data_IF_262541671735
#
_entry.id   IF_262541671735
#
_cell.length_a   1.000
_cell.length_b   1.000
_cell.length_c   1.000
_cell.angle_alpha   90.00
_cell.angle_beta   90.00
_cell.angle_gamma   90.00
#
_symmetry.space_group_name_H-M   'P 1'
#
loop_
_entity.id
_entity.type
_entity.pdbx_description
1 polymer ?
#
# COMPACT_ATOMS: atom_id res chain seq x y z
N UNK A 1 10.68 -24.16 0.64
CA UNK A 1 9.78 -22.65 1.14
C UNK A 1 8.59 -23.06 0.07
N UNK A 2 7.30 -22.55 0.72
CA UNK A 2 6.10 -22.60 -0.23
C UNK A 2 6.00 -21.02 -0.18
N UNK A 3 6.20 -20.81 -1.74
CA UNK A 3 5.49 -19.21 -2.09
C UNK A 3 4.17 -18.99 -2.63
N UNK A 4 3.43 -18.17 -1.99
CA UNK A 4 2.34 -17.84 -2.57
C UNK A 4 1.74 -16.68 -3.01
N UNK A 5 1.67 -16.55 -4.24
CA UNK A 5 1.21 -15.14 -4.96
C UNK A 5 -0.69 -14.73 -5.22
N UNK A 6 -0.91 -13.59 -4.37
CA UNK A 6 -2.58 -13.54 -4.86
C UNK A 6 -1.76 -12.02 -5.75
N UNK A 7 -1.35 -11.38 -6.14
CA UNK A 7 -0.80 -10.74 -7.72
C UNK A 7 -2.17 -11.39 -8.59
N UNK A 8 -2.50 -10.72 -9.39
CA UNK A 8 -3.39 -10.36 -10.44
C UNK A 8 -2.44 -11.48 -11.75
N UNK A 9 -2.73 -12.35 -11.86
CA UNK A 9 -1.49 -13.44 -13.04
C UNK A 9 -2.29 -12.71 -14.43
N UNK A 10 -3.36 -12.35 -14.36
CA UNK A 10 -3.65 -12.18 -16.10
C UNK A 10 -3.65 -10.70 -16.39
N UNK A 11 -3.20 -9.73 -15.90
CA UNK A 11 -3.33 -8.32 -16.64
C UNK A 11 -2.71 -7.51 -15.84
N UNK A 12 -1.09 -8.23 -14.96
CA UNK A 12 -0.07 -7.21 -14.66
C UNK A 12 1.15 -8.19 -14.67
N UNK A 13 2.50 -7.02 -15.08
CA UNK A 13 3.61 -8.09 -15.19
C UNK A 13 3.98 -7.98 -13.93
N UNK A 14 3.51 -7.81 -12.73
CA UNK A 14 3.28 -7.98 -11.69
C UNK A 14 3.39 -9.76 -10.80
N UNK A 15 2.58 -10.05 -11.31
CA UNK A 15 1.89 -11.51 -10.84
C UNK A 15 2.90 -11.92 -11.51
N UNK A 16 3.43 -12.65 -12.89
CA UNK A 16 4.75 -13.22 -13.64
C UNK A 16 5.78 -13.46 -12.78
N UNK A 17 6.33 -11.47 -12.80
CA UNK A 17 7.41 -11.44 -12.51
C UNK A 17 7.81 -12.62 -11.27
N UNK A 18 6.41 -12.00 -10.36
CA UNK A 18 7.13 -12.73 -9.02
C UNK A 18 7.17 -13.97 -8.75
N UNK A 19 6.01 -14.70 -9.88
CA UNK A 19 6.10 -16.27 -9.89
C UNK A 19 7.08 -16.97 -10.10
N UNK A 20 7.96 -16.47 -11.76
CA UNK A 20 8.90 -16.75 -12.02
C UNK A 20 10.48 -16.69 -11.40
N UNK A 21 10.22 -15.19 -10.18
CA UNK A 21 11.30 -15.06 -9.53
C UNK A 21 11.48 -15.77 -8.03
N UNK A 22 10.09 -15.69 -7.91
CA UNK A 22 10.42 -17.44 -6.43
C UNK A 22 10.80 -18.76 -7.21
N UNK A 23 10.30 -19.20 -8.31
CA UNK A 23 10.33 -20.56 -9.10
C UNK A 23 12.21 -20.68 -9.14
N UNK A 24 12.93 -19.70 -9.54
CA UNK A 24 14.33 -19.57 -9.70
C UNK A 24 15.09 -18.94 -8.55
N UNK A 25 14.28 -18.89 -7.31
CA UNK A 25 14.84 -19.49 -6.15
C UNK A 25 14.49 -20.86 -5.53
N UNK A 26 14.29 -21.37 -6.28
CA UNK A 26 13.68 -22.85 -5.61
C UNK A 26 12.51 -22.82 -4.77
N UNK A 27 11.83 -21.95 -4.83
CA UNK A 27 10.40 -21.90 -3.90
C UNK A 27 9.81 -22.34 -4.72
N UNK A 28 8.56 -23.51 -4.44
CA UNK A 28 7.53 -23.72 -4.76
C UNK A 28 5.90 -22.86 -4.82
N UNK A 29 5.95 -22.63 -5.95
CA UNK A 29 4.41 -21.52 -5.98
C UNK A 29 3.14 -21.62 -6.13
N UNK A 30 2.19 -21.27 -5.37
CA UNK A 30 1.14 -21.71 -5.65
C UNK A 30 0.28 -20.16 -6.26
N UNK A 31 0.21 -20.14 -7.23
CA UNK A 31 -0.28 -19.66 -8.08
C UNK A 31 -2.06 -19.03 -8.05
N UNK A 32 -2.24 -18.47 -6.99
CA UNK A 32 -3.92 -17.92 -6.39
C UNK A 32 -4.60 -16.79 -7.30
N UNK A 33 -3.79 -15.68 -8.01
CA UNK A 33 -4.30 -14.71 -8.05
C UNK A 33 -5.50 -13.96 -6.86
N UNK A 34 -5.90 -12.88 -7.40
CA UNK A 34 -6.59 -12.35 -6.50
C UNK A 34 -7.91 -12.44 -6.04
N UNK A 35 -8.88 -12.47 -5.41
CA UNK A 35 -10.47 -12.53 -4.99
C UNK A 35 -10.25 -14.18 -4.25
N UNK A 36 -11.45 -14.40 -4.34
CA UNK A 36 -11.91 -16.04 -3.17
C UNK A 36 -11.43 -15.93 -1.97
N UNK A 37 -11.37 -14.82 -1.32
CA UNK A 37 -10.54 -14.32 0.36
C UNK A 37 -10.94 -16.02 1.00
N UNK A 38 -11.93 -16.91 0.89
CA UNK A 38 -12.07 -17.84 1.65
C UNK A 38 -11.09 -19.03 1.27
N UNK A 39 -11.59 -19.37 -0.01
CA UNK A 39 -10.26 -20.34 -0.32
C UNK A 39 -9.12 -19.87 -0.53
N UNK A 40 -8.67 -18.32 -0.15
CA UNK A 40 -7.34 -18.32 0.07
C UNK A 40 -6.99 -18.58 1.40
N UNK A 41 -7.55 -18.64 2.68
CA UNK A 41 -7.81 -18.67 3.90
C UNK A 41 -7.51 -20.37 4.16
N UNK A 42 -8.46 -20.92 2.98
CA UNK A 42 -8.23 -22.34 3.34
C UNK A 42 -7.04 -23.11 2.46
N UNK A 43 -6.34 -22.78 1.41
CA UNK A 43 -5.24 -22.73 0.66
C UNK A 43 -3.93 -22.51 1.96
N UNK A 44 -3.50 -21.25 2.61
CA UNK A 44 -2.76 -21.35 3.33
C UNK A 44 -3.14 -22.13 4.27
N UNK A 45 -4.11 -22.88 4.99
CA UNK A 45 -4.57 -24.15 5.86
C UNK A 45 -3.64 -24.89 5.32
N UNK A 46 -4.08 -25.34 4.13
CA UNK A 46 -3.53 -27.05 3.60
C UNK A 46 -2.81 -26.88 2.78
N UNK A 47 -1.68 -25.73 2.34
CA UNK A 47 -0.24 -25.81 1.87
C UNK A 47 0.65 -25.40 3.04
N UNK A 48 0.05 -24.88 3.68
CA UNK A 48 0.89 -23.93 5.00
C UNK A 48 2.35 -23.60 4.18
N UNK A 49 1.96 -22.28 3.26
CA UNK A 49 3.09 -21.28 2.79
C UNK A 49 3.98 -20.74 3.67
N UNK A 50 5.11 -20.97 3.42
CA UNK A 50 5.94 -19.66 4.28
C UNK A 50 5.65 -18.02 4.34
N UNK A 51 5.55 -17.82 2.85
CA UNK A 51 5.65 -16.53 2.19
C UNK A 51 4.06 -16.56 1.46
N UNK A 52 3.89 -14.71 1.84
CA UNK A 52 2.78 -14.38 0.96
C UNK A 52 3.07 -13.34 0.44
N UNK A 53 2.75 -13.17 -0.89
CA UNK A 53 2.88 -12.05 -2.02
C UNK A 53 1.38 -10.92 -2.41
N UNK A 54 1.03 -10.43 -1.83
CA UNK A 54 -0.17 -10.05 -1.91
C UNK A 54 -0.14 -8.40 -1.76
N UNK A 55 -1.49 -7.49 -1.78
CA UNK A 55 -1.50 -5.77 -1.43
C UNK A 55 -1.48 -5.50 -0.28
N UNK A 56 -1.33 -4.94 0.65
CA UNK A 56 -1.42 -3.87 1.91
C UNK A 56 -2.93 -4.63 2.46
N UNK A 57 -4.16 -3.84 1.67
CA UNK A 57 -5.36 -3.65 1.61
C UNK A 57 -5.79 -5.21 2.01
N UNK A 58 -5.53 -5.97 1.34
CA UNK A 58 -6.08 -7.53 0.35
C UNK A 58 -5.64 -8.24 1.83
N UNK A 59 -4.45 -7.82 2.60
CA UNK A 59 -3.90 -8.63 3.41
C UNK A 59 -5.16 -8.76 4.76
N UNK A 60 -5.56 -7.57 5.13
CA UNK A 60 -6.23 -6.88 5.98
C UNK A 60 -7.50 -8.01 5.75
N UNK A 61 -7.93 -8.01 4.36
CA UNK A 61 -9.58 -8.98 4.05
C UNK A 61 -9.27 -10.25 4.38
N UNK A 62 -7.96 -10.68 4.01
CA UNK A 62 -7.37 -12.19 4.35
C UNK A 62 -7.20 -12.53 5.84
N UNK A 63 -7.08 -11.60 6.89
CA UNK A 63 -6.84 -11.39 8.27
C UNK A 63 -8.37 -11.56 8.70
N UNK A 64 -9.18 -10.76 8.10
CA UNK A 64 -11.12 -10.65 8.70
C UNK A 64 -11.74 -11.97 8.23
N UNK A 65 -11.16 -12.33 7.26
CA UNK A 65 -11.48 -13.64 6.88
C UNK A 65 -11.51 -15.32 7.77
N UNK A 66 -9.50 -15.12 8.06
CA UNK A 66 -9.24 -15.90 9.19
C UNK A 66 -10.07 -15.82 10.22
N UNK A 67 -10.24 -14.41 10.99
CA UNK A 67 -11.38 -14.21 12.42
C UNK A 67 -12.63 -14.88 11.93
N UNK A 68 -13.43 -14.40 10.40
CA UNK A 68 -14.80 -14.92 10.62
C UNK A 68 -14.51 -16.67 10.62
N UNK A 69 -13.70 -17.00 10.21
CA UNK A 69 -13.51 -18.63 9.91
C UNK A 69 -13.44 -19.20 11.78
N UNK A 70 -13.17 -18.39 12.15
CA UNK A 70 -12.86 -18.84 14.05
C UNK A 70 -11.21 -19.22 13.77
N UNK A 71 -10.18 -18.79 13.26
CA UNK A 71 -8.88 -19.24 12.61
C UNK A 71 -8.15 -18.05 13.54
N UNK A 72 -6.94 -18.13 14.35
CA UNK A 72 -6.33 -17.46 14.42
C UNK A 72 -5.09 -16.85 13.44
N UNK A 73 -5.09 -16.23 12.50
CA UNK A 73 -4.53 -14.89 11.66
C UNK A 73 -2.80 -15.39 11.99
N UNK A 74 -1.97 -15.14 13.03
CA UNK A 74 -1.09 -15.49 13.96
C UNK A 74 -1.06 -16.73 14.09
N UNK A 75 -1.21 -17.43 13.79
CA UNK A 75 -0.83 -19.36 14.33
C UNK A 75 -0.98 -19.71 12.94
N UNK A 76 -1.21 -18.84 11.95
CA UNK A 76 -0.88 -19.38 10.76
C UNK A 76 0.66 -19.93 9.93
N UNK A 77 0.97 -20.81 8.89
CA UNK A 77 2.53 -20.83 8.89
C UNK A 77 3.49 -19.45 8.33
N UNK A 78 2.86 -18.63 7.56
CA UNK A 78 3.11 -17.74 7.04
C UNK A 78 4.10 -16.66 8.12
N UNK A 79 5.47 -16.49 7.60
CA UNK A 79 5.91 -15.94 7.94
C UNK A 79 6.97 -14.38 7.37
N UNK A 80 6.44 -14.26 6.40
CA UNK A 80 7.13 -12.99 5.50
C UNK A 80 5.67 -12.89 4.63
N UNK A 81 5.49 -11.68 4.34
CA UNK A 81 4.58 -11.17 3.81
C UNK A 81 5.43 -9.74 2.96
N UNK A 82 5.07 -10.26 1.57
CA UNK A 82 5.93 -9.08 0.38
C UNK A 82 4.74 -8.39 0.15
N UNK A 83 4.53 -6.94 0.23
CA UNK A 83 3.04 -6.31 0.17
C UNK A 83 3.64 -4.80 -0.91
N UNK A 84 2.95 -4.42 -1.46
CA UNK A 84 3.09 -3.35 -2.58
C UNK A 84 2.08 -3.25 -3.50
N UNK A 85 2.47 -2.80 -4.43
CA UNK A 85 1.32 -2.28 -5.44
C UNK A 85 0.20 -0.92 -5.48
N UNK A 86 0.18 -0.73 -3.83
CA UNK A 86 -0.06 0.60 -3.37
C UNK A 86 0.53 0.76 -2.58
N UNK A 87 0.58 2.53 -2.21
CA UNK A 87 0.91 3.33 -0.86
C UNK A 87 0.48 2.67 0.01
N UNK A 88 1.07 2.51 1.13
CA UNK A 88 0.96 1.97 2.49
C UNK A 88 1.64 2.50 3.70
N UNK A 89 1.29 2.80 5.10
CA UNK A 89 1.74 3.42 6.01
C UNK A 89 2.53 2.43 6.95
N UNK A 90 3.73 3.11 8.28
CA UNK A 90 4.33 2.38 8.98
C UNK A 90 3.02 1.87 9.91
N UNK A 91 1.65 2.47 10.30
CA UNK A 91 0.81 1.87 11.22
C UNK A 91 0.02 1.11 10.92
N UNK A 92 -0.12 0.44 8.99
CA UNK A 92 -0.86 -0.62 8.66
C UNK A 92 0.41 -1.42 8.72
N UNK A 93 1.68 -1.57 8.62
CA UNK A 93 2.76 -2.63 8.54
C UNK A 93 2.32 -3.02 9.90
N UNK A 94 2.62 -2.01 11.10
CA UNK A 94 2.26 -2.39 12.42
C UNK A 94 1.05 -3.51 12.52
N UNK A 95 -0.02 -3.20 11.72
CA UNK A 95 -1.66 -3.81 12.22
C UNK A 95 -1.17 -5.25 11.43
N UNK A 96 -0.88 -5.10 9.99
CA UNK A 96 -0.59 -6.19 9.77
C UNK A 96 -0.08 -7.21 10.39
N UNK A 97 1.31 -7.00 11.12
CA UNK A 97 2.72 -7.72 11.64
C UNK A 97 1.44 -8.52 12.95
N UNK A 98 1.13 -7.01 13.87
CA UNK A 98 0.52 -7.46 15.48
C UNK A 98 -0.50 -8.65 15.32
N UNK A 99 -1.47 -8.70 14.13
CA UNK A 99 -2.54 -9.36 13.89
C UNK A 99 -2.32 -11.05 13.24
N UNK A 100 -1.59 -10.68 12.69
CA UNK A 100 -0.87 -12.33 11.19
C UNK A 100 0.26 -12.74 11.67
N UNK A 101 1.25 -12.40 12.77
CA UNK A 101 2.10 -12.62 13.05
C UNK A 101 3.69 -13.15 12.05
N UNK A 102 3.68 -11.87 11.17
CA UNK A 102 4.47 -12.32 10.60
C UNK A 102 5.53 -10.96 10.07
N UNK A 103 6.50 -11.93 9.30
CA UNK A 103 7.19 -9.77 9.35
C UNK A 103 6.90 -9.64 7.75
N UNK A 104 6.30 -8.07 7.51
CA UNK A 104 5.95 -7.11 6.59
C UNK A 104 6.98 -6.44 5.88
N UNK A 105 7.28 -6.88 4.67
CA UNK A 105 8.32 -5.67 3.83
C UNK A 105 7.90 -5.29 2.61
N UNK A 106 8.22 -3.88 2.34
CA UNK A 106 7.68 -3.76 0.71
C UNK A 106 8.15 -3.79 0.32
N UNK A 107 7.59 -3.81 -1.67
CA UNK A 107 8.28 -4.29 -2.47
C UNK A 107 7.89 -2.88 -3.09
N UNK A 108 8.08 -2.41 -4.04
CA UNK A 108 7.97 -1.21 -5.02
C UNK A 108 8.86 -1.70 -6.51
N UNK A 109 7.64 -1.71 -7.50
CA UNK A 109 7.92 -2.07 -9.00
C UNK A 109 6.61 -1.48 -9.52
N UNK A 110 6.85 -0.91 -11.27
CA UNK A 110 5.58 -0.28 -12.19
C UNK A 110 5.95 -1.37 -13.47
N UNK A 111 5.14 -1.69 -14.01
CA UNK A 111 4.84 -2.69 -15.39
C UNK A 111 6.24 -1.89 -16.54
N UNK A 112 5.70 -0.57 -16.53
CA UNK A 112 6.72 -0.15 -17.49
C UNK A 112 8.23 0.12 -17.31
N UNK A 113 8.70 -0.19 -16.34
CA UNK A 113 10.21 -0.37 -15.78
C UNK A 113 10.47 -1.11 -15.95
N UNK A 114 9.73 -2.59 -15.08
CA UNK A 114 10.17 -3.96 -14.98
C UNK A 114 8.59 -4.71 -14.47
N UNK A 115 8.24 -4.55 -13.65
CA UNK A 115 7.54 -4.82 -12.76
C UNK A 115 7.64 -4.79 -11.24
N UNK A 116 7.38 -5.69 -10.39
CA UNK A 116 7.71 -5.86 -8.90
C UNK A 116 9.27 -6.07 -8.96
N UNK A 117 9.86 -5.40 -7.75
CA UNK A 117 10.96 -5.82 -7.53
C UNK A 117 12.26 -4.87 -8.26
N UNK A 118 11.65 -3.75 -8.42
CA UNK A 118 12.85 -2.48 -8.95
C UNK A 118 13.02 -1.90 -7.68
N UNK A 119 12.85 -2.23 -6.51
CA UNK A 119 13.27 -1.86 -5.15
C UNK A 119 12.42 -3.11 -3.80
N UNK A 120 12.67 -3.56 -3.21
CA UNK A 120 12.23 -4.26 -2.05
C UNK A 120 13.26 -3.76 -0.94
N UNK A 121 12.59 -4.10 0.34
CA UNK A 121 12.94 -4.02 1.69
C UNK A 121 13.98 -4.96 2.14
N UNK A 122 14.71 -5.21 2.44
CA UNK A 122 15.34 -5.92 3.89
C UNK A 122 14.95 -6.21 5.07
N UNK A 123 14.50 -7.85 5.03
CA UNK A 123 13.38 -7.90 6.44
C UNK A 123 14.62 -7.63 7.89
N UNK A 124 15.67 -7.25 8.01
CA UNK A 124 16.86 -6.33 8.74
C UNK A 124 16.10 -5.73 9.21
N UNK A 125 16.24 -4.89 8.13
CA UNK A 125 15.76 -3.71 8.27
C UNK A 125 14.75 -2.56 8.70
N UNK A 126 13.93 -3.35 7.16
CA UNK A 126 12.31 -2.36 7.28
C UNK A 126 12.75 -1.06 7.41
N UNK A 127 13.57 -0.62 6.46
CA UNK A 127 14.08 1.01 6.95
C UNK A 127 13.71 1.46 5.12
N UNK A 128 13.19 0.94 4.12
CA UNK A 128 13.00 1.22 3.07
C UNK A 128 13.16 0.62 1.79
N UNK A 129 12.55 0.87 1.11
CA UNK A 129 13.24 -0.54 -0.21
C UNK A 129 14.23 -0.51 -0.92
N UNK A 130 15.66 -0.68 -1.02
CA UNK A 130 16.59 -1.00 -1.68
C UNK A 130 16.43 -0.96 -3.22
N UNK A 131 16.95 0.00 -3.89
CA UNK A 131 16.54 0.26 -5.36
C UNK A 131 17.86 -0.66 -5.94
N UNK A 132 17.77 -1.83 -7.24
CA UNK A 132 18.36 -2.53 -7.41
C UNK A 132 19.29 -1.28 -8.34
N UNK A 133 20.03 -0.62 -8.04
CA UNK A 133 20.70 -0.04 -9.31
C UNK A 133 21.78 -0.15 -9.86
N UNK A 134 21.97 -1.62 -10.47
CA UNK A 134 23.28 -2.53 -11.18
C UNK A 134 21.82 -2.42 -12.40
N UNK A 135 20.49 -2.94 -12.11
CA UNK A 135 19.46 -2.44 -13.36
C UNK A 135 18.69 -1.14 -13.42
N UNK A 136 18.49 -0.34 -12.22
CA UNK A 136 18.01 0.86 -12.24
C UNK A 136 18.61 1.79 -11.61
N UNK A 137 18.93 3.44 -12.62
CA UNK A 137 19.65 4.30 -11.92
C UNK A 137 18.25 5.41 -11.77
N UNK A 138 18.15 5.68 -10.29
CA UNK A 138 17.04 6.33 -9.73
C UNK A 138 17.56 8.16 -9.76
N UNK A 139 16.86 9.08 -9.54
CA UNK A 139 16.76 10.04 -9.61
C UNK A 139 15.51 10.68 -9.19
N UNK A 140 15.71 11.90 -8.45
CA UNK A 140 14.71 12.02 -7.34
C UNK A 140 14.58 14.05 -8.65
N UNK A 141 13.68 13.99 -9.01
CA UNK A 141 13.47 15.62 -9.68
C UNK A 141 12.19 16.56 -8.94
N UNK A 142 12.23 17.82 -8.92
CA UNK A 142 11.39 18.35 -8.69
C UNK A 142 9.98 18.13 -10.17
N UNK A 143 8.80 18.22 -8.89
CA UNK A 143 7.73 17.46 -9.89
C UNK A 143 7.45 18.74 -10.93
N UNK A 144 7.31 19.69 -11.04
CA UNK A 144 6.75 20.94 -11.57
C UNK A 144 8.39 21.30 -12.90
N UNK A 145 9.47 21.47 -12.27
CA UNK A 145 10.35 21.77 -13.04
C UNK A 145 11.47 20.85 -13.78
N UNK A 146 11.42 19.45 -13.20
CA UNK A 146 12.19 18.49 -13.83
C UNK A 146 13.10 18.62 -13.47
N UNK A 147 13.82 19.56 -12.21
CA UNK A 147 15.35 19.92 -12.05
C UNK A 147 15.66 18.86 -10.96
N UNK A 148 16.91 18.20 -11.31
CA UNK A 148 16.99 17.28 -10.55
C UNK A 148 17.32 17.88 -8.78
N UNK A 149 16.42 17.22 -7.84
CA UNK A 149 16.59 17.75 -6.26
C UNK A 149 17.90 16.98 -6.10
N UNK A 150 18.19 17.97 -4.63
CA UNK A 150 19.95 17.35 -3.81
C UNK A 150 19.53 16.01 -3.35
N UNK A 151 20.52 15.31 -2.75
CA UNK A 151 20.99 14.29 -2.25
C UNK A 151 19.55 14.42 -0.81
N UNK A 152 18.63 13.24 -0.89
CA UNK A 152 18.07 13.40 0.53
C UNK A 152 16.79 13.83 0.55
N UNK A 153 16.74 14.90 -0.63
CA UNK A 153 15.45 15.63 -0.54
C UNK A 153 14.18 15.50 -1.47
N UNK A 154 13.24 15.72 -0.86
CA UNK A 154 11.72 15.07 -1.18
C UNK A 154 11.23 15.74 -2.81
N UNK A 155 11.11 14.69 -3.94
CA UNK A 155 10.52 15.46 -4.98
C UNK A 155 10.06 13.70 -5.90
N UNK A 156 9.68 13.95 -7.39
CA UNK A 156 9.52 12.71 -8.15
C UNK A 156 10.78 11.69 -8.21
N UNK A 157 10.11 10.80 -7.77
CA UNK A 157 11.05 9.64 -8.44
C UNK A 157 10.97 9.28 -10.15
N UNK A 158 12.23 9.35 -10.53
CA UNK A 158 12.22 8.76 -12.21
C UNK A 158 13.56 7.39 -12.12
N UNK A 159 13.12 7.10 -13.51
CA UNK A 159 14.24 5.51 -13.34
C UNK A 159 14.47 6.01 -14.32
N UNK A 160 16.04 4.97 -15.03
CA UNK A 160 16.83 4.67 -16.33
C UNK A 160 17.00 3.32 -16.21
N UNK A 161 16.45 2.53 -17.22
CA UNK A 161 16.66 1.11 -17.04
C UNK A 161 18.40 0.77 -17.37
N UNK A 162 19.38 0.26 -16.73
CA UNK A 162 20.70 0.36 -17.39
C UNK A 162 20.63 -1.43 -18.13
N UNK A 163 19.75 -2.11 -17.72
CA UNK A 163 19.73 -3.84 -18.66
C UNK A 163 18.84 -3.85 -19.21
N UNK A 164 17.72 -3.49 -18.92
CA UNK A 164 16.90 -3.95 -20.26
C UNK A 164 16.96 -3.43 -21.51
N UNK A 165 16.37 -4.61 -22.81
CA UNK A 165 17.06 -4.75 -23.98
C UNK A 165 15.90 -4.25 -24.54
N UNK A 166 14.51 -4.63 -24.08
CA UNK A 166 13.43 -4.43 -24.91
C UNK A 166 12.71 -3.29 -24.14
N UNK A 167 11.83 -2.24 -25.03
CA UNK A 167 11.49 -1.14 -24.21
C UNK A 167 12.24 -0.76 -23.12
N UNK A 168 13.38 -0.18 -23.28
CA UNK A 168 14.11 0.49 -22.38
C UNK A 168 13.83 1.90 -21.79
N UNK A 169 13.76 2.36 -20.76
CA UNK A 169 13.21 3.89 -20.51
C UNK A 169 14.32 4.50 -20.11
N UNK A 170 14.11 5.44 -20.17
CA UNK A 170 15.30 6.74 -20.15
C UNK A 170 14.41 8.09 -19.52
N UNK A 171 14.91 8.10 -18.21
CA UNK A 171 14.54 8.95 -17.62
C UNK A 171 12.69 9.36 -17.19
N UNK A 172 12.31 7.73 -16.87
CA UNK A 172 10.99 7.93 -16.64
C UNK A 172 10.64 8.27 -15.48
N UNK A 173 9.63 9.27 -15.35
CA UNK A 173 8.57 10.05 -14.92
C UNK A 173 7.73 8.95 -14.22
N UNK A 174 7.97 8.29 -12.56
CA UNK A 174 6.46 7.52 -12.39
C UNK A 174 5.65 7.96 -11.64
N UNK A 175 5.48 9.45 -11.39
CA UNK A 175 4.59 10.67 -10.57
C UNK A 175 4.79 10.03 -8.99
N UNK A 176 5.35 9.00 -8.55
CA UNK A 176 5.61 8.66 -6.88
C UNK A 176 6.35 9.67 -6.58
N UNK A 177 6.26 10.29 -5.36
CA UNK A 177 6.79 11.19 -4.49
C UNK A 177 7.29 10.53 -3.33
N UNK A 178 8.71 10.36 -3.49
CA UNK A 178 9.85 10.08 -2.67
C UNK A 178 11.16 10.96 -2.43
N UNK A 179 11.82 10.15 -1.43
CA UNK A 179 13.27 10.62 -1.63
C UNK A 179 14.46 9.50 -1.72
N UNK A 180 15.29 9.61 -2.07
CA UNK A 180 17.03 8.78 -1.84
C UNK A 180 17.03 9.16 -0.61
N UNK A 181 17.51 7.50 0.23
CA UNK A 181 17.80 7.23 1.75
C UNK A 181 19.77 6.82 1.23
N UNK A 182 20.22 7.05 2.02
CA UNK A 182 22.00 6.23 2.27
C UNK A 182 21.60 5.05 2.23
N UNK A 183 22.70 3.80 1.66
CA UNK A 183 22.40 2.56 1.65
C UNK A 183 22.28 1.83 4.11
N UNK A 184 22.23 1.10 4.05
CA UNK A 184 22.02 0.56 5.21
C UNK A 184 22.36 -1.07 5.14
N UNK A 185 21.62 -2.04 5.03
CA UNK A 185 21.66 -3.29 4.91
C UNK A 185 22.41 -3.85 3.80
N UNK A 186 22.15 -3.18 2.31
CA UNK A 186 22.93 -3.16 1.59
C UNK A 186 23.55 -2.26 1.27
N UNK A 187 24.84 -2.31 -0.12
CA UNK A 187 25.99 -1.66 -1.07
C UNK A 187 24.63 -0.37 -1.65
N UNK A 188 23.43 -0.49 -2.17
CA UNK A 188 22.33 0.50 -3.31
C UNK A 188 21.97 1.04 -1.93
N UNK A 189 21.43 2.01 -2.64
CA UNK A 189 20.67 3.31 -1.76
C UNK A 189 19.25 2.52 -2.08
N UNK A 190 18.54 3.46 -0.94
CA UNK A 190 17.32 3.51 -0.75
C UNK A 190 16.38 4.12 -1.18
N UNK A 191 15.13 3.58 -1.82
CA UNK A 191 13.83 5.12 -1.37
C UNK A 191 13.39 5.19 0.17
N UNK A 192 12.66 6.12 0.21
CA UNK A 192 11.61 6.06 1.43
C UNK A 192 10.13 5.92 0.89
N UNK A 193 9.69 5.33 2.27
CA UNK A 193 7.78 5.04 1.82
C UNK A 193 7.36 6.10 0.69
N UNK A 194 6.63 5.59 -0.36
CA UNK A 194 5.73 6.88 -1.48
C UNK A 194 4.94 7.44 -0.39
N UNK A 195 4.68 8.72 -0.52
CA UNK A 195 4.11 9.12 0.58
C UNK A 195 3.05 9.60 -0.70
N UNK A 196 2.34 9.51 -1.79
CA UNK A 196 1.72 9.72 -2.58
C UNK A 196 2.04 10.07 -4.37
N UNK A 197 0.95 9.76 -5.32
CA UNK A 197 1.57 10.26 -6.50
C UNK A 197 1.03 11.69 -6.62
N UNK A 198 2.11 11.94 -7.35
CA UNK A 198 1.71 13.90 -7.80
C UNK A 198 0.72 14.02 -9.07
N UNK A 199 -0.01 12.88 -9.50
CA UNK A 199 -1.08 12.81 -9.67
C UNK A 199 -2.34 12.26 -9.23
N UNK A 200 -2.06 11.84 -7.75
CA UNK A 200 -3.47 11.72 -7.05
C UNK A 200 -3.74 12.32 -5.97
N UNK A 201 -2.44 12.97 -5.45
CA UNK A 201 -2.70 14.56 -4.69
C UNK A 201 -4.20 15.21 -5.13
N UNK A 202 -4.85 14.77 -3.92
CA UNK A 202 -6.11 15.90 -3.99
C UNK A 202 -5.66 17.33 -3.83
N UNK A 203 -6.73 17.99 -4.26
CA UNK A 203 -5.95 19.47 -4.18
C UNK A 203 -7.49 20.06 -3.60
N UNK A 204 -7.56 20.47 -2.24
CA UNK A 204 -9.20 20.67 -1.85
C UNK A 204 -8.97 22.06 -0.69
N UNK A 205 -9.69 23.17 -1.56
CA UNK A 205 -9.69 24.43 -1.10
C UNK A 205 -8.32 24.95 -0.78
N UNK A 206 -7.24 24.71 -2.16
CA UNK A 206 -5.87 24.83 -2.23
C UNK A 206 -4.65 24.10 -1.28
N UNK A 207 -5.48 23.23 -0.47
CA UNK A 207 -4.98 22.39 0.21
C UNK A 207 -4.24 21.17 -0.35
N UNK A 208 -2.97 20.87 -0.51
CA UNK A 208 -2.52 19.30 -1.15
C UNK A 208 -2.98 18.24 -0.02
N UNK A 209 -3.70 17.28 -0.61
CA UNK A 209 -3.95 16.18 1.05
C UNK A 209 -3.68 14.56 0.00
N UNK A 210 -2.78 14.17 0.55
CA UNK A 210 -2.75 12.66 0.35
C UNK A 210 -3.41 11.63 1.27
N UNK A 211 -4.44 10.58 0.66
CA UNK A 211 -4.53 9.36 1.01
C UNK A 211 -4.20 8.96 2.50
N UNK A 212 -2.57 8.39 1.98
CA UNK A 212 -1.58 8.00 3.22
C UNK A 212 -1.90 9.22 4.32
N UNK A 213 -1.72 10.87 4.24
CA UNK A 213 -1.74 11.04 5.72
C UNK A 213 -3.53 10.93 6.10
N UNK A 214 -4.35 10.84 5.22
CA UNK A 214 -5.68 10.53 6.46
C UNK A 214 -5.35 9.20 6.97
N UNK A 215 -4.87 8.12 6.23
CA UNK A 215 -5.26 6.39 6.48
C UNK A 215 -4.01 6.04 7.73
N UNK A 216 -2.77 7.36 8.28
CA UNK A 216 -2.55 7.15 9.04
C UNK A 216 -2.80 7.90 10.28
N UNK A 217 -4.22 9.24 10.11
CA UNK A 217 -4.91 9.38 11.72
C UNK A 217 -5.94 8.31 11.25
N UNK A 218 -6.21 8.05 10.77
CA UNK A 218 -7.64 6.76 10.75
C UNK A 218 -6.66 5.59 11.68
N UNK A 219 -6.23 4.78 11.36
CA UNK A 219 -4.86 4.04 12.17
C UNK A 219 -4.88 4.61 13.70
N UNK A 220 -4.45 5.92 14.34
CA UNK A 220 -4.68 5.90 15.23
C UNK A 220 -5.88 6.44 16.27
N UNK A 221 -6.56 5.75 15.41
CA UNK A 221 -8.17 5.65 16.10
C UNK A 221 -8.65 4.38 16.44
N UNK A 222 -8.01 3.64 17.70
CA UNK A 222 -8.59 2.26 18.06
C UNK A 222 -9.81 1.80 17.80
N UNK A 223 -10.72 2.55 17.71
CA UNK A 223 -12.47 2.48 17.78
C UNK A 223 -12.87 2.07 15.98
N UNK A 224 -11.62 2.26 14.93
CA UNK A 224 -12.26 2.10 13.88
C UNK A 224 -11.09 1.25 12.85
N UNK A 225 -11.73 0.81 11.91
CA UNK A 225 -11.07 -0.68 11.39
C UNK A 225 -10.16 0.16 9.84
N UNK A 226 -9.08 -0.28 9.27
CA UNK A 226 -8.14 0.33 8.52
C UNK A 226 -8.84 0.69 6.88
N UNK A 227 -10.41 0.55 7.11
CA UNK A 227 -10.88 0.61 5.94
C UNK A 227 -11.56 1.72 5.83
N UNK A 228 -11.81 2.65 4.34
CA UNK A 228 -11.54 3.49 4.51
C UNK A 228 -11.66 4.18 2.74
N UNK A 229 -12.62 5.10 2.32
CA UNK A 229 -12.99 5.84 1.28
C UNK A 229 -13.19 6.92 1.64
N UNK A 230 -12.24 8.15 0.66
CA UNK A 230 -12.34 9.63 0.29
C UNK A 230 -13.27 9.74 -0.82
N UNK A 231 -14.21 10.39 -0.58
CA UNK A 231 -15.58 11.14 -1.44
C UNK A 231 -15.11 12.69 -1.51
N UNK A 232 -15.08 13.08 -2.76
CA UNK A 232 -14.68 14.47 -3.14
C UNK A 232 -16.26 15.18 -3.86
N UNK A 233 -16.68 15.79 -3.69
CA UNK A 233 -17.84 16.06 -3.81
C UNK A 233 -17.47 17.91 -4.03
N UNK A 234 -18.50 18.97 -5.31
CA UNK A 234 -18.44 19.96 -5.32
C UNK A 234 -19.91 20.76 -4.98
N UNK A 235 -19.75 21.65 -3.88
CA UNK A 235 -21.04 21.87 -3.49
C UNK A 235 -21.03 23.72 -4.31
N UNK A 236 -21.75 24.01 -4.96
CA UNK A 236 -21.57 25.47 -5.66
C UNK A 236 -20.68 25.57 -6.07
N UNK A 237 -19.43 25.98 -5.15
CA UNK A 237 -17.88 26.49 -5.75
C UNK A 237 -16.70 26.26 -4.72
N UNK A 238 -17.22 25.32 -3.80
CA UNK A 238 -16.35 24.30 -2.67
C UNK A 238 -16.57 23.25 -2.68
N UNK A 239 -15.02 22.67 -2.87
CA UNK A 239 -14.77 21.26 -2.99
C UNK A 239 -15.32 20.98 -1.31
N UNK A 240 -15.76 19.56 -1.06
CA UNK A 240 -15.96 19.08 0.16
C UNK A 240 -15.32 17.56 0.20
N UNK A 241 -14.93 17.18 1.29
CA UNK A 241 -14.15 16.04 1.83
C UNK A 241 -15.04 15.15 2.34
N UNK A 242 -15.47 14.26 2.29
CA UNK A 242 -15.76 12.84 2.39
C UNK A 242 -15.46 11.98 3.43
N UNK A 243 -14.87 11.89 4.40
CA UNK A 243 -13.75 10.50 4.94
C UNK A 243 -15.22 9.41 5.25
N UNK A 244 -15.26 8.32 4.72
CA UNK A 244 -16.00 7.04 4.66
C UNK A 244 -15.32 6.31 5.57
N UNK A 245 -15.63 5.80 7.03
CA UNK A 245 -14.81 4.62 7.57
C UNK A 245 -15.93 3.88 8.22
N UNK A 246 -15.09 2.89 9.00
CA UNK A 246 -15.81 2.10 9.35
C UNK A 246 -15.49 1.58 11.01
N UNK A 247 -16.46 1.35 11.67
CA UNK A 247 -15.94 0.81 13.45
C UNK A 247 -15.83 -0.56 13.30
N UNK A 248 -14.73 -0.88 14.45
CA UNK A 248 -14.25 -2.64 14.39
C UNK A 248 -15.48 -2.98 14.91
N UNK A 249 -15.11 -4.43 15.05
CA UNK A 249 -16.70 -5.56 14.77
C UNK A 249 -16.89 -5.77 16.23
N UNK A 250 -15.98 -5.44 17.30
CA UNK A 250 -15.78 -5.71 18.58
C UNK A 250 -16.28 -4.34 19.79
N UNK A 251 -16.49 -3.71 18.50
CA UNK A 251 -16.78 -1.68 19.03
C UNK A 251 -17.87 -1.72 19.07
N UNK A 252 -18.26 -0.74 20.07
CA UNK A 252 -19.95 -0.18 19.92
C UNK A 252 -20.01 0.71 19.12
N UNK A 253 -21.20 0.84 18.61
CA UNK A 253 -21.39 1.72 17.34
C UNK A 253 -21.23 3.44 17.53
N UNK A 254 -21.36 3.91 19.19
CA UNK A 254 -21.57 5.46 19.91
C UNK A 254 -19.77 5.38 20.08
N UNK A 255 -18.80 4.24 20.24
CA UNK A 255 -17.38 4.68 20.29
C UNK A 255 -16.68 4.87 19.36
N UNK A 256 -17.58 3.83 18.40
CA UNK A 256 -17.28 4.49 16.69
C UNK A 256 -17.44 6.34 16.20
N UNK A 257 -18.54 6.40 16.74
CA UNK A 257 -18.88 7.99 16.11
C UNK A 257 -17.90 8.48 16.91
N UNK A 258 -17.54 8.58 18.35
CA UNK A 258 -16.65 9.18 18.96
C UNK A 258 -15.57 8.99 18.17
N UNK A 259 -14.54 8.33 17.50
CA UNK A 259 -13.51 7.86 16.77
C UNK A 259 -13.61 8.83 15.62
N UNK A 260 -15.12 8.37 14.70
CA UNK A 260 -14.82 9.38 13.66
C UNK A 260 -15.05 10.76 13.54
N UNK A 261 -15.71 11.43 15.17
CA UNK A 261 -15.27 13.21 15.37
C UNK A 261 -14.03 13.32 15.85
N UNK A 262 -13.18 12.47 16.80
CA UNK A 262 -11.89 12.70 16.49
C UNK A 262 -10.99 12.59 15.55
N UNK A 263 -10.99 11.77 14.29
CA UNK A 263 -10.23 11.58 12.96
C UNK A 263 -10.87 13.23 12.50
N UNK A 264 -12.13 13.26 12.63
CA UNK A 264 -12.55 15.03 11.74
C UNK A 264 -11.63 15.91 12.53
N UNK A 265 -11.34 16.11 13.59
CA UNK A 265 -10.84 17.16 14.35
C UNK A 265 -8.97 16.93 14.32
N UNK A 266 -8.75 15.78 14.10
CA UNK A 266 -7.39 15.39 13.70
C UNK A 266 -7.22 15.83 12.26
N UNK A 267 -7.88 15.60 11.24
CA UNK A 267 -7.55 15.91 9.77
C UNK A 267 -7.44 17.40 9.30
N UNK A 268 -8.11 18.50 10.67
CA UNK A 268 -8.63 19.38 10.68
C UNK A 268 -6.92 20.00 11.19
N UNK A 269 -6.94 19.59 12.17
CA UNK A 269 -5.35 20.16 12.89
C UNK A 269 -4.06 19.80 12.11
N UNK A 270 -4.32 18.73 11.43
CA UNK A 270 -2.89 18.29 11.07
C UNK A 270 -2.56 18.45 9.66
N UNK A 271 -3.60 18.46 8.74
CA UNK A 271 -3.47 18.84 7.35
C UNK A 271 -4.41 20.34 6.63
N UNK A 272 -5.08 20.80 8.02
CA UNK A 272 -5.48 21.81 7.37
C UNK A 272 -6.63 21.93 7.14
N UNK A 273 -7.88 20.53 6.71
CA UNK A 273 -9.07 21.14 5.86
C UNK A 273 -10.18 20.42 7.26
N UNK A 274 -11.27 20.94 6.86
CA UNK A 274 -12.76 20.53 7.41
C UNK A 274 -13.18 19.50 6.12
N UNK A 275 -13.25 18.16 7.12
CA UNK A 275 -14.22 17.36 6.42
C UNK A 275 -15.39 16.95 6.47
N UNK A 276 -16.00 16.13 6.47
CA UNK A 276 -17.11 15.31 7.31
C UNK A 276 -17.10 13.74 7.19
N UNK A 277 -16.71 13.43 8.33
CA UNK A 277 -16.33 11.46 8.57
C UNK A 277 -17.58 11.00 8.83
N UNK A 278 -18.07 10.14 8.03
CA UNK A 278 -19.21 9.21 8.41
C UNK A 278 -18.45 7.75 8.33
N UNK A 279 -19.02 7.44 9.98
CA UNK A 279 -19.09 6.17 10.40
C UNK A 279 -19.98 4.82 9.67
N UNK A 280 -19.47 4.04 9.07
CA UNK A 280 -20.33 3.31 9.04
C UNK A 280 -20.35 1.73 10.23
N UNK A 281 -20.98 0.73 10.26
CA UNK A 281 -20.89 -0.24 10.69
C UNK A 281 -19.82 -1.75 10.00
N UNK A 282 -19.53 -2.31 10.32
CA UNK A 282 -18.44 -3.35 9.75
C UNK A 282 -18.94 -3.64 8.43
N UNK A 283 -17.91 -3.81 7.59
CA UNK A 283 -18.03 -4.01 6.15
C UNK A 283 -19.02 -2.82 4.92
N UNK A 284 -19.22 -2.11 5.75
CA UNK A 284 -19.88 -0.55 5.23
C UNK A 284 -19.16 -0.11 4.05
N UNK A 285 -17.67 -0.27 4.14
CA UNK A 285 -16.90 0.36 3.14
C UNK A 285 -16.68 -0.90 1.96
N UNK A 286 -16.82 -0.31 0.58
CA UNK A 286 -16.63 -1.14 -0.50
C UNK A 286 -15.20 -2.19 -0.76
N UNK A 287 -15.10 -3.34 -0.54
CA UNK A 287 -13.64 -4.17 -0.29
C UNK A 287 -13.60 -4.92 -1.61
N UNK A 288 -12.18 -4.13 -1.82
CA UNK A 288 -11.59 -4.55 -3.18
C UNK A 288 -11.28 -6.11 -3.06
N UNK A 289 -11.59 -6.40 -4.04
CA UNK A 289 -11.73 -8.34 -4.12
C UNK A 289 -10.73 -8.67 -5.14
N UNK A 290 -10.64 -7.81 -6.07
CA UNK A 290 -9.05 -7.89 -6.81
C UNK A 290 -8.50 -6.83 -7.00
N UNK A 291 -6.95 -6.67 -7.05
CA UNK A 291 -6.24 -5.39 -7.46
C UNK A 291 -5.93 -4.56 -5.96
N UNK A 292 -5.73 -2.90 -6.44
CA UNK A 292 -5.85 -1.65 -5.96
C UNK A 292 -7.07 -1.22 -4.65
N UNK A 293 -6.57 -1.22 -3.62
CA UNK A 293 -7.65 -0.79 -2.97
C UNK A 293 -8.35 0.72 -3.82
N UNK A 294 -9.89 0.83 -3.60
CA UNK A 294 -10.44 2.03 -4.79
C UNK A 294 -10.17 3.14 -3.08
N UNK A 295 -9.58 3.96 -2.52
CA UNK A 295 -9.39 4.78 -1.95
C UNK A 295 -10.22 6.59 -2.24
N UNK A 296 -10.42 6.61 -3.53
CA UNK A 296 -10.94 7.74 -4.24
C UNK A 296 -11.57 7.80 -4.60
N UNK A 297 -12.88 8.39 -4.44
CA UNK A 297 -14.16 8.52 -5.53
C UNK A 297 -14.39 10.00 -6.07
N UNK A 298 -14.47 10.40 -6.73
CA UNK A 298 -14.10 11.97 -7.01
C UNK A 298 -15.75 12.23 -8.12
N UNK A 299 -16.36 12.70 -7.28
CA UNK A 299 -17.79 13.57 -7.81
C UNK A 299 -17.93 14.62 -8.12
N UNK A 300 -17.14 15.20 -8.34
CA UNK A 300 -16.80 16.88 -8.51
C UNK A 300 -17.18 16.99 -9.89
N UNK A 301 -18.55 16.94 -10.54
CA UNK A 301 -18.68 17.33 -12.12
C UNK A 301 -19.61 18.63 -11.96
#
# INVERSE_FOLDING_TARGET
MLFRSCFVCGSSTGGLGAHYGAERLGCTVIPMSGGQTEKQVQLINDFRPDIIMVTPSYMLNLIEEFERQGLDPASSSLRVGIFGAEPWTESMREEIERRAGLDAVDIYGLSEVMGPGVANECIETKDGPVIWEDHFYPEIIHPLTGEVMPEGEAGELVFTSLTKEAMPVIRYRTRDLTRLLPPTARSMRRMDKIVGRSDDMLIIRGVNVFPSQIEELLLAQPALAPHYQLVLRRDMHLDQLEVMVETREEVRHGDGLRGGTALEQMIKAMIGISCTVTVLPPNGVERTQTGKAKRIVDRRQ
#
